data_IF_733179403859
#
_entry.id   IF_733179403859
#
_cell.length_a   1.000
_cell.length_b   1.000
_cell.length_c   1.000
_cell.angle_alpha   90.00
_cell.angle_beta   90.00
_cell.angle_gamma   90.00
#
_symmetry.space_group_name_H-M   'P 1'
#
loop_
_entity.id
_entity.type
_entity.pdbx_description
1 polymer ?
#
# COMPACT_ATOMS: atom_id res chain seq x y z
N UNK A 1 2.45 39.58 -11.36
CA UNK A 1 2.75 38.36 -10.51
C UNK A 1 1.71 37.68 -9.87
N UNK A 2 0.70 36.43 -9.93
CA UNK A 2 -0.63 36.40 -9.80
C UNK A 2 -0.59 35.53 -8.57
N UNK A 3 -0.20 36.32 -7.40
CA UNK A 3 -0.55 35.36 -6.11
C UNK A 3 -2.10 34.60 -5.52
N UNK A 4 -1.66 32.96 -5.96
CA UNK A 4 -2.87 32.50 -5.53
C UNK A 4 -2.57 31.70 -4.09
N UNK A 5 -3.85 32.00 -3.35
CA UNK A 5 -3.98 31.94 -2.12
C UNK A 5 -4.94 30.48 -1.88
N UNK A 6 -4.21 29.80 -1.44
CA UNK A 6 -5.00 28.56 -0.58
C UNK A 6 -6.70 28.99 0.30
N UNK A 7 -7.20 28.32 -0.53
CA UNK A 7 -8.73 28.80 0.57
C UNK A 7 -8.82 27.31 1.49
N UNK A 8 -8.83 27.42 2.67
CA UNK A 8 -8.96 26.56 3.98
C UNK A 8 -9.91 26.96 4.36
N UNK A 9 -11.08 25.94 4.07
CA UNK A 9 -12.59 26.53 4.72
C UNK A 9 -12.56 25.28 5.99
N UNK A 10 -12.43 25.59 6.73
CA UNK A 10 -13.17 24.95 8.63
C UNK A 10 -14.84 25.11 8.81
N UNK A 11 -15.35 24.18 8.61
CA UNK A 11 -16.56 24.64 9.21
C UNK A 11 -16.85 23.98 10.79
N UNK A 12 -17.43 24.07 11.48
CA UNK A 12 -17.11 23.34 12.49
C UNK A 12 -18.98 23.60 13.34
N UNK A 13 -19.29 22.57 13.83
CA UNK A 13 -20.11 21.82 14.72
C UNK A 13 -21.68 20.92 14.22
N UNK A 14 -21.79 19.73 14.43
CA UNK A 14 -22.80 19.46 15.21
C UNK A 14 -22.86 18.29 15.79
N UNK A 15 -23.38 18.07 16.87
CA UNK A 15 -23.57 16.84 18.15
C UNK A 15 -23.40 15.71 17.72
N UNK A 16 -22.92 14.86 19.21
CA UNK A 16 -22.97 13.31 19.49
C UNK A 16 -23.82 12.50 19.01
N UNK A 17 -24.59 11.55 18.52
CA UNK A 17 -25.05 10.49 18.40
C UNK A 17 -23.96 9.29 17.27
N UNK A 18 -23.51 8.52 18.22
CA UNK A 18 -22.98 7.31 17.92
C UNK A 18 -23.68 6.30 17.19
N UNK A 19 -24.15 6.74 15.68
CA UNK A 19 -23.95 6.03 14.78
C UNK A 19 -22.68 5.63 14.14
N UNK A 20 -21.68 4.58 14.41
CA UNK A 20 -20.51 4.19 14.25
C UNK A 20 -21.21 4.10 12.54
N UNK A 21 -21.40 4.96 11.51
CA UNK A 21 -21.76 4.32 9.89
C UNK A 21 -20.46 3.26 9.75
N UNK A 22 -21.32 2.44 9.23
CA UNK A 22 -20.51 1.27 8.95
C UNK A 22 -20.14 1.46 7.73
N UNK A 23 -18.50 1.15 7.44
CA UNK A 23 -18.77 1.30 5.70
C UNK A 23 -19.38 0.49 5.05
N UNK A 24 -20.54 1.30 4.19
CA UNK A 24 -21.52 1.10 3.66
C UNK A 24 -20.92 -0.04 2.84
N UNK A 25 -21.94 -1.50 2.63
CA UNK A 25 -21.31 -2.07 1.68
C UNK A 25 -20.99 -2.00 0.05
N UNK A 26 -19.80 -2.10 -0.23
CA UNK A 26 -19.10 -1.12 -1.19
C UNK A 26 -20.07 -1.07 -2.50
N UNK A 27 -20.01 -0.16 -3.29
CA UNK A 27 -20.43 0.03 -4.75
C UNK A 27 -19.61 -1.38 -5.33
N UNK A 28 -20.02 -1.93 -6.07
CA UNK A 28 -19.59 -3.35 -6.96
C UNK A 28 -19.35 -2.85 -8.26
N UNK A 29 -17.90 -2.50 -8.17
CA UNK A 29 -16.34 -2.18 -8.76
C UNK A 29 -15.38 -3.38 -8.85
N UNK A 30 -14.99 -3.32 -9.86
CA UNK A 30 -13.69 -4.77 -10.12
C UNK A 30 -12.28 -4.29 -9.30
N UNK A 31 -12.30 -3.07 -8.15
CA UNK A 31 -11.33 -2.23 -8.08
C UNK A 31 -11.32 -2.22 -6.29
N UNK A 32 -11.75 -3.51 -5.42
CA UNK A 32 -11.44 -3.64 -4.15
C UNK A 32 -12.42 -2.91 -3.17
N UNK A 33 -12.18 -3.24 -1.90
CA UNK A 33 -12.71 -2.12 -1.55
C UNK A 33 -13.04 -1.12 -1.19
N UNK A 34 -13.70 -0.30 -1.16
CA UNK A 34 -14.27 1.38 -1.30
C UNK A 34 -14.06 1.68 -0.16
N UNK A 35 -13.58 1.30 1.26
CA UNK A 35 -13.93 1.80 2.22
C UNK A 35 -13.20 0.93 3.45
N UNK A 36 -12.11 1.36 4.42
CA UNK A 36 -11.72 0.70 5.56
C UNK A 36 -11.57 1.49 7.24
N UNK A 37 -12.39 1.09 7.72
CA UNK A 37 -12.26 1.70 9.14
C UNK A 37 -11.95 0.49 10.01
N UNK A 38 -10.76 0.79 11.21
CA UNK A 38 -9.91 0.18 11.94
C UNK A 38 -10.61 0.47 13.44
N UNK A 39 -10.31 -0.40 14.37
CA UNK A 39 -10.76 -0.05 15.72
C UNK A 39 -10.39 0.68 16.34
N UNK A 40 -9.44 1.55 16.12
CA UNK A 40 -8.17 2.67 16.71
C UNK A 40 -9.01 3.81 16.13
N UNK A 41 -9.70 3.80 15.44
CA UNK A 41 -10.48 5.11 15.08
C UNK A 41 -10.14 5.46 13.38
N UNK A 42 -9.10 4.89 12.88
CA UNK A 42 -9.18 5.27 11.29
C UNK A 42 -9.79 5.06 10.51
N UNK A 43 -10.22 5.76 9.57
CA UNK A 43 -11.33 5.30 8.07
C UNK A 43 -11.16 5.96 7.01
N UNK A 44 -10.64 5.46 5.85
CA UNK A 44 -10.13 5.07 4.85
C UNK A 44 -11.68 5.48 4.11
N UNK A 45 -11.87 5.87 2.87
CA UNK A 45 -12.66 6.07 1.89
C UNK A 45 -12.44 6.49 0.59
N UNK A 46 -12.76 6.12 -0.80
CA UNK A 46 -12.07 5.92 -1.72
C UNK A 46 -13.28 6.35 -3.20
N UNK A 47 -13.33 7.29 -3.99
CA UNK A 47 -14.50 7.08 -5.12
C UNK A 47 -13.12 7.42 -6.70
N UNK A 48 -13.33 6.72 -7.56
CA UNK A 48 -12.53 6.96 -9.05
C UNK A 48 -13.68 7.82 -9.33
N UNK A 49 -12.93 9.03 -10.09
CA UNK A 49 -13.29 10.25 -10.81
C UNK A 49 -12.61 10.40 -11.90
N UNK A 50 -12.77 10.22 -13.01
CA UNK A 50 -11.99 11.36 -14.09
C UNK A 50 -10.22 11.46 -14.38
N UNK A 51 -10.18 9.92 -13.65
CA UNK A 51 -8.75 9.12 -13.91
C UNK A 51 -8.06 9.42 -12.40
N UNK A 52 -8.92 9.75 -11.40
CA UNK A 52 -8.09 9.97 -10.16
C UNK A 52 -8.95 9.04 -9.33
N UNK A 53 -8.09 8.38 -8.25
CA UNK A 53 -8.62 7.80 -7.05
C UNK A 53 -8.41 9.17 -6.08
N UNK A 54 -9.97 9.39 -5.41
CA UNK A 54 -10.38 10.75 -4.56
C UNK A 54 -10.33 10.04 -2.89
N UNK A 55 -9.49 9.80 -2.16
CA UNK A 55 -9.53 8.82 -0.70
C UNK A 55 -9.57 9.95 0.29
N UNK A 56 -10.94 10.07 1.15
CA UNK A 56 -10.68 10.31 2.52
C UNK A 56 -10.52 10.04 3.67
N UNK A 57 -9.75 10.59 4.13
CA UNK A 57 -8.73 9.82 5.92
C UNK A 57 -9.31 10.51 6.50
N UNK A 58 -10.28 9.99 7.65
CA UNK A 58 -10.28 10.46 9.03
C UNK A 58 -9.89 9.95 9.98
N UNK A 59 -9.60 10.08 10.84
CA UNK A 59 -9.38 9.54 12.42
C UNK A 59 -10.18 10.22 13.23
N UNK A 60 -10.62 9.45 14.06
CA UNK A 60 -12.05 9.79 15.37
C UNK A 60 -11.30 11.32 16.07
N UNK A 61 -12.82 11.82 15.77
CA UNK A 61 -12.28 13.30 16.48
C UNK A 61 -11.60 14.32 15.62
N UNK A 62 -10.45 13.26 14.38
CA UNK A 62 -9.76 14.51 13.95
C UNK A 62 -10.04 15.25 12.67
N UNK A 63 -9.81 15.97 12.00
CA UNK A 63 -9.83 16.21 11.18
C UNK A 63 -10.13 15.61 9.38
N UNK A 64 -11.04 15.61 8.63
CA UNK A 64 -10.89 14.97 7.45
C UNK A 64 -10.22 15.34 6.55
N UNK A 65 -8.94 14.99 5.93
CA UNK A 65 -7.84 15.20 4.68
C UNK A 65 -8.85 14.26 3.85
N UNK A 66 -8.21 15.37 2.48
CA UNK A 66 -8.69 14.39 1.20
C UNK A 66 -7.52 14.60 0.23
N UNK A 67 -7.36 13.35 -0.09
CA UNK A 67 -6.10 12.49 -1.40
C UNK A 67 -6.58 12.57 -2.41
N UNK A 68 -6.33 13.40 -3.70
CA UNK A 68 -6.40 12.89 -4.82
C UNK A 68 -4.85 12.62 -5.24
N UNK A 69 -5.52 11.09 -6.34
CA UNK A 69 -4.24 10.97 -6.90
C UNK A 69 -4.62 10.05 -8.16
N UNK A 70 -3.30 10.41 -9.40
CA UNK A 70 -3.76 10.37 -10.29
C UNK A 70 -3.61 8.30 -10.57
N UNK A 71 -4.60 7.98 -11.71
CA UNK A 71 -4.57 6.63 -11.94
C UNK A 71 -4.30 6.57 -13.24
N UNK A 72 -4.39 5.04 -13.56
CA UNK A 72 -3.68 5.31 -15.55
C UNK A 72 -5.41 5.11 -15.89
N UNK A 73 -6.67 4.98 -15.51
CA UNK A 73 -7.85 4.86 -16.14
C UNK A 73 -8.29 2.95 -15.97
N UNK A 74 -7.56 2.31 -16.42
CA UNK A 74 -7.77 1.09 -16.29
C UNK A 74 -8.44 0.01 -15.15
N UNK A 75 -9.14 -0.70 -15.88
CA UNK A 75 -9.80 -1.55 -14.78
C UNK A 75 -9.30 -2.11 -13.62
N UNK A 76 -9.20 -1.80 -12.26
CA UNK A 76 -8.50 -2.52 -11.24
C UNK A 76 -7.36 -1.26 -10.85
N UNK A 77 -7.11 -0.14 -11.61
CA UNK A 77 -6.11 1.01 -10.96
C UNK A 77 -7.66 1.30 -9.72
N UNK A 78 -6.79 2.22 -8.67
CA UNK A 78 -7.77 2.78 -7.97
C UNK A 78 -8.24 1.85 -6.68
N UNK A 79 -7.60 0.32 -6.17
CA UNK A 79 -7.41 -0.46 -5.71
C UNK A 79 -7.10 0.69 -3.93
N UNK A 80 -7.73 0.51 -2.40
CA UNK A 80 -7.36 0.97 -1.89
C UNK A 80 -7.00 0.10 -0.71
N UNK A 81 -6.02 0.11 -0.07
CA UNK A 81 -5.75 -0.43 1.05
C UNK A 81 -5.30 0.67 2.40
N UNK A 82 -5.52 -0.37 3.45
CA UNK A 82 -5.11 0.81 4.87
C UNK A 82 -4.47 -0.65 5.41
N UNK A 83 -2.76 -0.23 5.73
CA UNK A 83 -2.12 -1.41 6.01
C UNK A 83 -0.88 -0.17 6.73
N UNK A 84 -0.80 -1.15 7.81
CA UNK A 84 0.49 -1.00 9.09
C UNK A 84 1.65 -1.72 8.51
N UNK A 85 2.48 -0.77 7.79
CA UNK A 85 3.73 -1.34 6.79
C UNK A 85 4.59 -1.15 7.78
N UNK A 86 4.55 -0.56 8.93
CA UNK A 86 5.44 -0.23 10.12
C UNK A 86 4.95 -0.41 11.40
N UNK A 87 6.11 -0.53 12.29
CA UNK A 87 5.29 -0.95 14.27
C UNK A 87 4.45 0.76 14.43
N UNK A 88 4.97 1.62 13.05
CA UNK A 88 3.98 3.04 13.62
C UNK A 88 3.01 3.07 13.88
N UNK A 89 2.03 3.40 15.25
CA UNK A 89 0.84 2.95 15.44
C UNK A 89 0.03 3.73 14.58
N UNK A 90 -0.18 4.66 13.03
CA UNK A 90 -0.87 5.16 12.42
C UNK A 90 -0.64 4.09 11.05
N UNK A 91 -1.71 3.67 10.20
CA UNK A 91 -1.74 3.01 9.27
C UNK A 91 -1.18 3.62 8.46
N UNK A 92 -0.59 3.06 7.08
CA UNK A 92 -0.28 3.64 5.78
C UNK A 92 -1.14 3.82 5.08
N UNK A 93 -1.74 4.12 4.07
CA UNK A 93 -2.39 4.28 2.94
C UNK A 93 -2.22 4.41 1.37
N UNK A 94 -2.41 3.20 0.96
CA UNK A 94 -1.55 2.32 -0.47
C UNK A 94 -3.25 2.24 -1.23
N UNK A 95 -2.85 3.19 -2.72
CA UNK A 95 -3.71 3.14 -3.71
C UNK A 95 -2.68 2.64 -5.11
N UNK A 96 -3.28 1.59 -5.53
CA UNK A 96 -2.95 0.97 -6.88
C UNK A 96 -2.91 2.47 -7.73
N UNK A 97 -2.23 2.65 -8.16
CA UNK A 97 -1.63 4.05 -9.71
C UNK A 97 -1.90 3.39 -11.20
N UNK A 98 -1.13 2.09 -10.95
CA UNK A 98 -1.45 1.06 -12.54
C UNK A 98 -3.17 0.03 -12.25
N UNK A 99 -2.60 -0.84 -13.18
CA UNK A 99 -3.22 -2.09 -13.68
C UNK A 99 -2.05 -2.95 -13.89
N UNK A 100 -2.12 -4.11 -13.17
CA UNK A 100 -2.33 -5.45 -13.98
C UNK A 100 -3.23 -5.44 -13.75
N UNK A 101 -4.41 -5.39 -14.90
CA UNK A 101 -5.84 -6.28 -14.55
C UNK A 101 -6.20 -6.55 -13.46
N UNK A 102 -7.60 -6.31 -12.48
CA UNK A 102 -8.41 -6.72 -11.69
C UNK A 102 -8.13 -7.94 -10.41
N UNK A 103 -7.47 -7.58 -9.50
CA UNK A 103 -7.14 -8.65 -8.37
C UNK A 103 -6.51 -9.92 -8.78
N UNK A 104 -5.05 -9.82 -8.97
CA UNK A 104 -4.74 -11.24 -9.20
C UNK A 104 -3.01 -11.10 -9.74
N UNK A 105 -2.73 -10.14 -10.64
CA UNK A 105 -1.23 -9.77 -10.81
C UNK A 105 -1.10 -8.39 -10.34
N UNK A 106 0.47 -7.79 -9.91
CA UNK A 106 1.20 -6.79 -9.23
C UNK A 106 1.00 -5.53 -9.51
N UNK A 107 0.49 -4.49 -8.83
CA UNK A 107 0.60 -3.47 -9.31
C UNK A 107 1.92 -2.38 -8.98
N UNK A 108 1.81 -1.48 -8.76
CA UNK A 108 2.58 0.25 -8.19
C UNK A 108 1.54 0.59 -7.74
N UNK A 109 1.76 1.18 -6.30
CA UNK A 109 0.93 2.03 -5.28
C UNK A 109 1.53 3.26 -5.07
N UNK A 110 0.43 3.99 -4.87
CA UNK A 110 1.24 4.77 -4.19
C UNK A 110 0.88 4.76 -2.41
N UNK A 111 2.13 5.23 -1.78
CA UNK A 111 1.92 5.19 -0.37
C UNK A 111 1.84 6.57 0.19
N UNK A 112 1.25 6.21 1.36
CA UNK A 112 1.15 7.70 1.88
C UNK A 112 1.05 7.29 3.73
N UNK A 113 1.56 8.28 4.43
CA UNK A 113 2.20 8.05 5.94
C UNK A 113 1.81 10.04 6.61
N UNK A 114 1.07 9.32 7.72
CA UNK A 114 1.18 10.30 8.91
C UNK A 114 2.20 10.52 10.35
N UNK A 115 2.93 10.77 10.44
CA UNK A 115 3.34 10.76 11.73
C UNK A 115 2.58 11.50 13.14
N UNK A 116 1.10 11.77 12.26
CA UNK A 116 0.64 12.97 13.71
C UNK A 116 -0.12 13.77 12.99
N UNK A 117 0.33 14.25 11.63
CA UNK A 117 -0.38 15.40 11.03
C UNK A 117 -0.99 14.96 10.11
N UNK A 118 -0.75 15.75 8.49
CA UNK A 118 -1.72 15.57 6.94
C UNK A 118 -0.43 13.94 6.70
N UNK A 119 -1.47 13.49 6.25
CA UNK A 119 -0.91 12.63 5.02
C UNK A 119 0.11 12.73 4.24
N UNK A 120 1.06 12.41 3.92
CA UNK A 120 1.72 12.92 2.92
C UNK A 120 2.89 11.49 2.04
N UNK A 121 2.90 11.94 0.75
CA UNK A 121 3.14 10.31 0.02
C UNK A 121 4.72 9.81 0.63
N UNK A 122 5.13 9.05 0.95
CA UNK A 122 6.60 8.61 1.13
C UNK A 122 6.93 8.07 -0.16
N UNK A 123 6.09 7.55 -0.95
CA UNK A 123 6.65 6.86 -2.82
C UNK A 123 6.12 5.96 -2.85
N UNK A 124 6.66 5.03 -3.59
CA UNK A 124 5.64 3.72 -4.26
C UNK A 124 6.16 2.82 -4.07
N UNK A 125 5.51 1.33 -3.64
CA UNK A 125 5.61 0.11 -4.07
C UNK A 125 5.30 -0.81 -4.96
N UNK A 126 5.96 -1.91 -5.16
CA UNK A 126 5.50 -2.73 -6.66
C UNK A 126 5.29 -3.84 -5.86
N UNK A 127 4.05 -4.50 -5.97
CA UNK A 127 3.57 -5.27 -5.48
C UNK A 127 2.12 -5.82 -5.32
N UNK A 128 1.48 -7.34 -4.75
CA UNK A 128 0.15 -7.20 -4.60
C UNK A 128 -0.12 -7.76 -3.08
N UNK A 129 0.93 -7.84 -2.36
CA UNK A 129 0.89 -7.61 -0.71
C UNK A 129 1.87 -6.86 -0.52
N UNK A 130 2.06 -6.46 0.95
CA UNK A 130 2.19 -5.55 2.03
C UNK A 130 2.67 -5.77 3.00
N UNK A 131 3.54 -5.97 3.39
CA UNK A 131 3.70 -5.97 5.37
C UNK A 131 4.48 -5.33 6.27
N UNK A 132 4.92 -5.33 7.63
CA UNK A 132 6.16 -4.63 7.82
C UNK A 132 6.97 -6.46 7.96
N UNK A 133 7.59 -6.29 7.79
CA UNK A 133 9.05 -6.91 7.75
C UNK A 133 9.99 -6.66 8.85
N UNK A 134 9.48 -6.16 9.89
CA UNK A 134 10.24 -5.82 10.97
C UNK A 134 11.50 -5.32 10.85
N UNK A 135 12.27 -4.33 12.09
CA UNK A 135 13.38 -4.02 11.67
C UNK A 135 13.21 -3.29 10.80
N UNK A 136 11.98 -2.22 10.92
CA UNK A 136 11.72 -1.07 10.02
C UNK A 136 11.99 -1.57 8.63
N UNK A 137 11.99 -2.62 8.30
CA UNK A 137 11.75 -3.26 7.17
C UNK A 137 10.36 -3.26 6.55
N UNK A 138 9.79 -2.40 5.39
CA UNK A 138 8.58 -3.02 4.17
C UNK A 138 8.87 -4.55 3.89
N UNK A 139 8.36 -5.15 3.60
CA UNK A 139 7.98 -6.28 2.52
C UNK A 139 6.81 -5.93 1.75
N UNK A 140 7.71 -6.63 0.39
CA UNK A 140 6.59 -6.11 -1.02
C UNK A 140 6.72 -7.46 -1.74
N UNK A 141 5.33 -8.16 -1.86
CA UNK A 141 5.46 -9.41 -2.79
C UNK A 141 5.14 -9.53 -3.74
N UNK A 142 5.25 -10.11 -5.07
CA UNK A 142 5.13 -10.21 -6.61
C UNK A 142 5.42 -11.10 -7.18
N UNK A 143 3.96 -11.75 -8.26
CA UNK A 143 4.59 -12.87 -8.56
C UNK A 143 4.06 -12.55 -10.12
N UNK A 144 4.63 -13.31 -11.52
CA UNK A 144 4.34 -13.30 -12.32
C UNK A 144 5.50 -14.28 -12.66
N UNK A 145 5.99 -15.76 -13.59
CA UNK A 145 6.36 -15.95 -14.19
C UNK A 145 7.59 -16.43 -13.16
N UNK A 146 7.12 -16.79 -12.10
CA UNK A 146 8.45 -16.93 -10.94
C UNK A 146 7.51 -15.80 -10.02
N UNK A 147 8.21 -15.72 -8.58
CA UNK A 147 7.95 -14.71 -7.42
C UNK A 147 8.86 -13.72 -7.04
N UNK A 148 8.90 -12.90 -6.52
CA UNK A 148 9.90 -12.39 -5.96
C UNK A 148 9.45 -11.05 -4.95
N UNK A 149 10.36 -11.06 -4.04
CA UNK A 149 10.15 -9.96 -2.38
C UNK A 149 11.24 -9.12 -2.64
N UNK A 150 10.52 -7.68 -2.36
CA UNK A 150 11.54 -6.21 -2.68
C UNK A 150 11.19 -6.17 -1.15
N UNK A 151 12.20 -5.66 -0.16
CA UNK A 151 12.58 -5.26 0.85
C UNK A 151 13.11 -3.37 1.45
N UNK A 152 11.90 -3.08 1.55
CA UNK A 152 12.42 -1.34 1.84
C UNK A 152 12.62 -0.69 2.98
N UNK A 153 13.39 0.28 3.48
CA UNK A 153 13.53 0.65 4.58
C UNK A 153 12.73 2.24 4.18
N UNK A 154 12.52 3.22 5.05
CA UNK A 154 12.40 4.47 5.15
C UNK A 154 13.87 5.62 4.74
N UNK A 155 14.11 5.77 4.19
CA UNK A 155 15.48 7.15 4.52
C UNK A 155 14.99 8.54 3.81
N UNK A 156 14.89 9.08 5.25
CA UNK A 156 14.77 10.56 4.64
C UNK A 156 12.88 10.42 4.57
N UNK A 157 12.22 9.85 5.19
CA UNK A 157 10.86 10.09 4.60
C UNK A 157 10.49 9.52 3.34
N UNK A 158 10.98 8.62 2.93
CA UNK A 158 10.67 7.79 1.57
C UNK A 158 11.14 6.02 1.18
N UNK A 159 10.54 5.52 1.05
CA UNK A 159 11.13 4.13 0.58
C UNK A 159 12.72 4.49 -0.43
N UNK A 160 12.98 3.28 0.40
CA UNK A 160 14.30 3.34 -0.01
C UNK A 160 14.68 1.24 0.06
N UNK A 161 14.61 1.08 -1.39
CA UNK A 161 15.16 -0.88 -1.74
C UNK A 161 16.42 -0.87 -0.65
N UNK A 162 16.66 -2.02 -0.09
CA UNK A 162 17.61 -2.52 0.58
C UNK A 162 17.89 -3.93 -0.20
N UNK A 163 16.69 -4.86 -0.72
CA UNK A 163 17.28 -6.55 -1.33
C UNK A 163 16.10 -6.75 -2.14
N UNK A 164 16.36 -7.49 -2.60
CA UNK A 164 15.11 -8.12 -3.74
C UNK A 164 15.94 -9.36 -4.04
N UNK A 165 14.46 -9.89 -3.67
CA UNK A 165 15.02 -11.55 -3.58
C UNK A 165 14.08 -12.50 -4.46
N UNK A 166 13.55 -13.72 -4.84
CA UNK A 166 12.60 -14.27 -5.35
C UNK A 166 13.32 -15.66 -6.28
N UNK A 167 12.44 -15.89 -7.43
CA UNK A 167 12.85 -17.06 -8.38
C UNK A 167 12.37 -16.54 -9.63
N UNK A 168 12.70 -16.70 -10.83
CA UNK A 168 12.36 -16.36 -11.94
C UNK A 168 11.68 -18.11 -12.40
N UNK A 169 10.53 -18.18 -13.13
CA UNK A 169 10.09 -19.49 -13.73
C UNK A 169 9.86 -19.04 -15.30
N UNK A 170 10.69 -20.00 -15.88
CA UNK A 170 10.73 -19.66 -17.42
C UNK A 170 9.29 -20.60 -17.99
N UNK A 171 8.41 -19.56 -18.46
CA UNK A 171 7.47 -19.91 -19.16
C UNK A 171 5.98 -20.64 -17.99
N UNK A 172 6.24 -20.24 -16.64
CA UNK A 172 5.34 -21.26 -15.82
C UNK A 172 6.14 -22.41 -15.60
N UNK A 173 7.21 -22.46 -15.58
CA UNK A 173 7.64 -23.80 -15.41
C UNK A 173 8.58 -23.85 -14.20
N UNK A 174 8.93 -24.31 -13.22
CA UNK A 174 10.02 -23.80 -12.17
C UNK A 174 11.12 -25.15 -12.84
N UNK A 175 11.89 -24.63 -13.01
CA UNK A 175 13.75 -25.41 -13.24
C UNK A 175 14.07 -25.87 -11.80
N UNK A 176 14.00 -26.99 -11.51
CA UNK A 176 14.57 -27.78 -10.15
C UNK A 176 16.05 -27.82 -10.30
N UNK A 177 17.01 -27.05 -11.14
CA UNK A 177 18.25 -26.79 -10.85
C UNK A 177 18.13 -25.21 -10.48
N UNK A 178 17.40 -24.46 -10.34
CA UNK A 178 17.39 -23.32 -9.69
C UNK A 178 17.08 -23.03 -8.49
N UNK A 179 17.79 -22.58 -6.94
CA UNK A 179 17.50 -22.34 -5.90
C UNK A 179 15.60 -21.74 -5.81
N UNK A 180 15.31 -22.26 -4.63
CA UNK A 180 14.09 -22.01 -4.53
C UNK A 180 14.02 -20.08 -4.34
N UNK A 181 14.91 -20.08 -3.84
CA UNK A 181 14.86 -18.29 -3.69
C UNK A 181 16.71 -17.53 -3.66
N UNK A 182 16.64 -16.58 -4.60
CA UNK A 182 18.20 -16.01 -5.29
C UNK A 182 18.06 -14.35 -4.69
N UNK A 183 19.28 -14.07 -3.75
CA UNK A 183 19.38 -13.14 -4.12
C UNK A 183 19.63 -11.91 -5.14
N UNK A 184 18.54 -11.22 -5.48
CA UNK A 184 19.25 -10.29 -7.35
C UNK A 184 19.72 -8.89 -6.80
N UNK A 185 19.58 -8.59 -5.08
CA UNK A 185 20.05 -7.52 -4.91
C UNK A 185 20.25 -7.15 -3.35
N UNK A 186 20.94 -6.73 -3.13
CA UNK A 186 21.74 -6.13 -1.66
C UNK A 186 22.43 -5.26 -1.28
N UNK A 187 21.91 -4.36 -0.45
CA UNK A 187 22.30 -3.17 -0.07
C UNK A 187 22.29 -2.62 1.59
N UNK A 188 23.26 -1.55 1.78
CA UNK A 188 23.46 -1.48 3.82
C UNK A 188 21.92 -1.10 4.00
N UNK A 189 21.47 -2.41 5.04
CA UNK A 189 20.23 -2.29 6.06
C UNK A 189 19.17 -3.32 4.96
N UNK A 190 19.47 -4.17 4.42
CA UNK A 190 19.36 -5.26 4.22
C UNK A 190 19.11 -6.76 5.37
N UNK A 191 17.90 -7.43 5.40
CA UNK A 191 18.20 -8.62 6.06
C UNK A 191 19.51 -9.53 5.96
N UNK A 192 19.92 -9.78 7.59
CA UNK A 192 21.27 -10.39 7.72
C UNK A 192 20.64 -12.14 6.56
N UNK A 193 19.56 -12.78 6.19
CA UNK A 193 19.58 -13.51 5.69
C UNK A 193 17.90 -13.08 4.72
N UNK A 194 18.03 -12.47 3.81
CA UNK A 194 16.81 -11.90 2.96
C UNK A 194 16.06 -13.13 2.91
N UNK A 195 16.24 -14.51 1.61
CA UNK A 195 15.79 -15.00 1.50
C UNK A 195 15.11 -15.78 2.16
N UNK A 196 15.55 -16.52 3.43
CA UNK A 196 14.84 -16.89 4.36
C UNK A 196 13.66 -15.93 5.16
N UNK A 197 14.05 -14.88 5.28
CA UNK A 197 12.78 -13.77 5.36
C UNK A 197 11.64 -13.98 4.60
N UNK A 198 12.20 -13.87 3.39
CA UNK A 198 11.14 -13.78 2.08
C UNK A 198 10.29 -15.04 2.38
N UNK A 199 11.52 -16.70 2.55
CA UNK A 199 10.52 -17.43 2.39
C UNK A 199 9.68 -17.48 3.49
N UNK A 200 9.89 -17.23 4.60
CA UNK A 200 9.14 -17.04 6.09
C UNK A 200 7.97 -16.81 5.77
N UNK A 201 8.07 -15.44 5.58
CA UNK A 201 6.81 -14.34 5.36
C UNK A 201 6.18 -14.81 4.38
N UNK A 202 6.47 -15.14 3.13
CA UNK A 202 5.37 -15.52 2.15
C UNK A 202 4.27 -16.65 2.66
N UNK A 203 5.03 -17.45 3.51
CA UNK A 203 4.27 -18.57 3.91
C UNK A 203 3.45 -18.15 5.32
N UNK A 204 3.82 -17.02 5.95
CA UNK A 204 2.84 -16.64 6.91
C UNK A 204 1.57 -15.62 6.18
N UNK A 205 1.80 -15.29 5.34
CA UNK A 205 0.63 -14.91 4.24
C UNK A 205 -0.49 -15.48 3.65
N UNK A 206 0.40 -16.94 3.31
CA UNK A 206 -0.16 -18.07 2.34
C UNK A 206 0.03 -17.83 1.24
N UNK A 207 1.38 -17.04 0.56
CA UNK A 207 1.79 -16.54 -1.02
C UNK A 207 2.20 -17.71 -1.47
N UNK A 208 2.35 -18.08 -2.82
CA UNK A 208 3.09 -18.82 -3.19
C UNK A 208 4.34 -19.00 -3.44
N UNK A 209 5.19 -19.39 -2.88
CA UNK A 209 6.86 -18.92 -3.56
C UNK A 209 7.32 -20.10 -4.47
#
# INVERSE_FOLDING_TARGET
MATTTAVVESTTSASPDTVRERCPDPYPGTGGPDCFAESDGYRATKRVRDGHAVVTVQRAGGAVQTITIPIDGFTGSGALLLRRLSAAATPDILVSTTTSGAHGQNSTWSVWHSSGGPFTTIGTLYGREFWDAGSGLVGSYSSGGGWAVTFSTRVAGRFRTVAEVGRSDTAGVRDPAVPECTVMSREAGAPADPCALALSQARTHGLTT
#
